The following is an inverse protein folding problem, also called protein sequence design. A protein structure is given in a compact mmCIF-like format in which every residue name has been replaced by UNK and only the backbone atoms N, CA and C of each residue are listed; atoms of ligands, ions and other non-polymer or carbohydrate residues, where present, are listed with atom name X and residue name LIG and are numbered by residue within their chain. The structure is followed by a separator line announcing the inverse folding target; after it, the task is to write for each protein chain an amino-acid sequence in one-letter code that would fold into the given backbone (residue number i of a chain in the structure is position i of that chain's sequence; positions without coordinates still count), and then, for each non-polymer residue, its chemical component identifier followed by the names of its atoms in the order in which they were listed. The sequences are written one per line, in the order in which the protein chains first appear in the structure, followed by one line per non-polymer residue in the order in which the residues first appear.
data_IF_451403536631
#
_entry.id   IF_451403536631
#
_cell.length_a   1.000
_cell.length_b   1.000
_cell.length_c   1.000
_cell.angle_alpha   90.00
_cell.angle_beta   90.00
_cell.angle_gamma   90.00
#
_symmetry.space_group_name_H-M   'P 1'
#
loop_
_entity.id
_entity.type
_entity.pdbx_description
1 polymer ?
#
# COMPACT_ATOMS: atom_id res chain seq x y z
N UNK A 1 11.26 21.30 -6.80
CA UNK A 1 12.35 20.52 -7.04
C UNK A 1 13.22 20.70 -7.94
N UNK A 2 14.21 20.38 -8.16
CA UNK A 2 15.58 20.16 -9.33
C UNK A 2 14.74 20.37 -10.93
N UNK A 3 13.11 19.17 -10.99
CA UNK A 3 12.75 19.47 -12.31
C UNK A 3 11.97 20.62 -12.54
N UNK A 4 11.13 21.45 -11.88
CA UNK A 4 10.44 22.60 -11.52
C UNK A 4 11.55 23.53 -11.83
N UNK A 5 12.50 23.83 -11.13
CA UNK A 5 13.18 24.78 -11.53
C UNK A 5 14.00 24.52 -12.93
N UNK A 6 14.39 23.46 -13.41
CA UNK A 6 14.71 23.13 -14.85
C UNK A 6 13.42 23.46 -15.79
N UNK A 7 12.35 22.86 -15.61
CA UNK A 7 11.20 23.37 -16.51
C UNK A 7 11.02 25.33 -15.65
N UNK A 8 10.90 25.42 -15.29
CA UNK A 8 10.74 26.88 -15.27
C UNK A 8 12.00 28.30 -15.83
N UNK A 9 12.92 27.43 -15.77
CA UNK A 9 14.48 27.86 -16.40
C UNK A 9 14.08 27.71 -18.29
N UNK A 10 13.71 26.64 -18.40
CA UNK A 10 13.33 26.67 -19.73
C UNK A 10 12.28 27.01 -20.52
N UNK A 11 11.55 27.37 -19.55
CA UNK A 11 10.01 28.21 -20.14
C UNK A 11 10.02 29.95 -19.65
N UNK A 12 11.37 30.30 -19.05
CA UNK A 12 11.40 32.21 -18.73
C UNK A 12 10.59 32.32 -17.68
N UNK A 13 10.05 31.54 -16.85
CA UNK A 13 9.26 31.70 -15.24
C UNK A 13 9.88 32.25 -14.61
N UNK A 14 9.06 33.46 -13.78
CA UNK A 14 9.87 33.69 -12.42
C UNK A 14 10.27 32.52 -11.60
N UNK A 15 11.51 32.56 -10.93
CA UNK A 15 11.63 31.79 -9.73
C UNK A 15 11.84 32.81 -8.56
N UNK A 16 10.95 32.15 -7.41
CA UNK A 16 10.88 32.81 -6.35
C UNK A 16 11.75 32.52 -4.93
N UNK A 17 12.84 32.81 -4.59
CA UNK A 17 12.99 32.10 -3.06
C UNK A 17 12.14 31.84 -1.94
N UNK A 18 11.60 30.77 -1.15
CA UNK A 18 10.97 30.68 -0.44
C UNK A 18 11.47 29.30 0.56
N UNK A 19 12.42 29.44 0.84
CA UNK A 19 13.27 28.54 1.77
C UNK A 19 14.41 29.02 1.73
N UNK A 20 15.32 29.38 2.86
CA UNK A 20 16.01 29.55 2.71
C UNK A 20 16.62 28.09 4.01
N UNK A 21 18.52 28.28 4.33
CA UNK A 21 19.13 27.52 5.02
C UNK A 21 18.75 27.83 6.89
N UNK A 22 18.90 27.16 7.78
CA UNK A 22 18.43 27.03 8.88
C UNK A 22 19.37 27.81 9.16
N UNK A 23 20.63 27.80 9.07
CA UNK A 23 21.72 28.74 10.20
C UNK A 23 22.62 29.41 9.43
N UNK A 24 22.08 30.25 7.94
CA UNK A 24 22.48 31.15 6.83
C UNK A 24 23.72 30.56 6.19
N UNK A 25 24.17 29.38 6.29
CA UNK A 25 25.43 28.97 6.68
C UNK A 25 26.29 28.95 5.08
N UNK A 26 25.14 29.62 4.25
CA UNK A 26 25.85 29.93 2.78
C UNK A 26 24.65 30.71 1.95
N UNK A 27 24.70 31.10 0.88
CA UNK A 27 24.39 31.74 -0.04
C UNK A 27 23.60 30.61 -1.05
N UNK A 28 22.41 30.95 -1.08
CA UNK A 28 21.74 30.31 -2.02
C UNK A 28 21.81 30.57 -3.82
N UNK A 29 22.19 30.42 -4.89
CA UNK A 29 22.08 31.17 -6.22
C UNK A 29 20.97 30.06 -6.74
N UNK A 30 19.86 30.67 -7.19
CA UNK A 30 19.17 29.68 -8.10
C UNK A 30 19.20 30.16 -9.30
N UNK A 31 19.95 30.86 -9.97
CA UNK A 31 20.76 30.67 -11.25
C UNK A 31 21.41 29.19 -11.80
N UNK A 32 21.89 28.90 -11.02
CA UNK A 32 22.27 27.46 -11.14
C UNK A 32 21.58 26.37 -10.58
N UNK A 33 21.13 26.48 -9.60
CA UNK A 33 19.91 24.76 -9.30
C UNK A 33 19.33 25.31 -8.05
N UNK A 34 18.11 24.36 -8.22
CA UNK A 34 17.24 24.25 -7.22
C UNK A 34 17.79 24.22 -5.97
N UNK A 35 17.22 25.10 -4.64
CA UNK A 35 17.33 24.98 -3.19
C UNK A 35 16.86 23.27 -3.02
N UNK A 36 16.82 22.57 -2.36
CA UNK A 36 15.85 21.25 -2.27
C UNK A 36 16.14 20.63 -1.26
N UNK A 37 17.04 21.15 -0.18
CA UNK A 37 16.94 20.88 1.01
C UNK A 37 15.65 21.37 2.27
N UNK A 38 15.97 21.31 2.94
CA UNK A 38 14.91 22.03 4.32
C UNK A 38 15.77 23.21 4.81
N UNK A 39 14.59 24.31 5.20
CA UNK A 39 15.21 25.05 5.80
C UNK A 39 13.88 26.21 6.77
N UNK A 40 14.12 27.04 6.61
CA UNK A 40 13.25 28.22 7.14
C UNK A 40 12.36 28.91 5.55
N UNK A 41 11.00 29.15 5.59
CA UNK A 41 10.46 29.59 5.16
C UNK A 41 10.72 31.33 4.87
N UNK A 42 10.89 31.77 3.74
CA UNK A 42 11.25 32.99 3.72
C UNK A 42 10.01 33.77 2.26
N UNK A 43 10.01 34.81 2.13
CA UNK A 43 8.69 35.43 1.14
C UNK A 43 7.28 34.73 1.14
N UNK A 44 6.70 34.04 2.17
CA UNK A 44 5.56 33.34 2.54
C UNK A 44 4.89 33.62 3.49
N UNK A 45 4.51 34.56 3.02
CA UNK A 45 3.47 35.51 3.85
C UNK A 45 3.10 35.40 5.41
N UNK A 46 2.44 34.79 5.73
CA UNK A 46 1.71 34.35 7.65
C UNK A 46 2.95 33.28 7.82
N UNK A 47 3.48 32.40 6.82
CA UNK A 47 4.25 31.11 6.81
C UNK A 47 5.78 31.98 6.86
N UNK A 48 6.25 32.93 6.65
CA UNK A 48 7.52 33.06 6.71
C UNK A 48 7.98 33.47 8.06
N UNK A 49 9.16 32.55 8.12
CA UNK A 49 9.94 32.02 9.25
C UNK A 49 9.98 30.75 10.14
N UNK A 50 8.83 30.07 9.75
CA UNK A 50 8.84 28.98 10.08
C UNK A 50 9.29 27.72 9.38
N UNK A 51 10.11 26.91 10.64
CA UNK A 51 10.76 25.78 9.65
C UNK A 51 10.18 24.80 8.72
N UNK A 52 10.64 24.24 7.44
CA UNK A 52 9.92 23.40 6.96
C UNK A 52 8.77 22.14 7.21
N UNK A 53 9.23 21.94 8.73
CA UNK A 53 8.23 20.86 9.59
C UNK A 53 7.51 21.35 9.75
N UNK A 54 7.17 22.92 10.96
CA UNK A 54 6.14 23.60 11.27
C UNK A 54 5.28 24.27 10.39
N UNK A 55 5.95 24.65 8.91
CA UNK A 55 5.42 25.26 8.15
C UNK A 55 4.11 24.47 7.38
N UNK A 56 4.57 23.05 6.91
CA UNK A 56 3.98 22.01 6.83
C UNK A 56 2.36 21.51 7.25
N UNK A 57 2.65 21.49 8.33
CA UNK A 57 1.25 21.22 9.39
C UNK A 57 0.82 22.53 9.30
N UNK A 58 1.15 23.68 9.44
CA UNK A 58 0.15 25.27 9.47
C UNK A 58 -0.45 25.25 8.06
N UNK A 59 0.69 24.91 6.95
CA UNK A 59 -0.21 25.26 5.19
C UNK A 59 -1.21 24.41 5.66
N UNK A 60 -0.57 23.26 5.71
CA UNK A 60 -1.89 22.27 5.19
C UNK A 60 -2.78 22.29 6.27
N UNK A 61 -2.84 22.80 7.08
CA UNK A 61 -4.24 23.08 8.22
C UNK A 61 -4.80 24.32 7.87
N UNK A 62 -4.43 25.29 7.34
CA UNK A 62 -4.60 26.55 6.49
C UNK A 62 -5.43 25.72 5.19
N UNK A 63 -5.34 25.19 4.62
CA UNK A 63 -6.08 24.75 3.22
C UNK A 63 -6.98 23.89 3.51
N UNK A 64 -6.97 22.46 5.40
CA UNK A 64 -8.31 21.96 5.67
C UNK A 64 -9.11 22.93 5.82
N UNK A 65 -9.09 24.12 6.52
CA UNK A 65 -9.91 24.85 7.49
C UNK A 65 -10.81 25.82 5.84
N UNK A 66 -10.21 26.08 4.87
CA UNK A 66 -10.81 26.48 3.57
C UNK A 66 -11.59 25.86 2.50
N UNK A 67 -11.31 24.37 3.12
CA UNK A 67 -11.99 23.27 2.25
C UNK A 67 -10.97 23.08 1.05
N UNK A 68 -9.96 23.93 0.77
CA UNK A 68 -8.78 24.06 -0.08
C UNK A 68 -7.66 22.60 -0.65
N UNK A 69 -7.59 21.94 0.34
CA UNK A 69 -7.11 20.69 0.22
C UNK A 69 -7.00 19.80 1.66
N UNK A 70 -6.68 18.54 1.70
CA UNK A 70 -6.58 17.88 2.50
C UNK A 70 -4.97 17.00 3.25
N UNK A 71 -4.88 16.77 4.05
CA UNK A 71 -3.47 15.77 4.40
C UNK A 71 -4.02 14.40 4.10
N UNK A 72 -3.33 13.70 3.31
CA UNK A 72 -3.68 12.45 2.38
C UNK A 72 -2.17 11.47 2.85
N UNK A 73 -2.15 10.45 3.04
CA UNK A 73 -1.35 9.58 3.02
C UNK A 73 -1.19 8.63 1.39
N UNK A 74 -0.08 8.65 1.03
CA UNK A 74 0.18 8.04 -0.26
C UNK A 74 1.21 6.84 -0.30
N UNK A 75 0.78 5.51 -0.19
CA UNK A 75 1.18 4.40 -0.47
C UNK A 75 2.30 4.50 -1.54
N UNK A 76 3.60 4.33 -1.52
CA UNK A 76 4.76 4.33 -2.64
C UNK A 76 4.37 3.09 -3.36
N UNK A 77 3.69 1.46 -2.88
CA UNK A 77 3.70 0.62 -3.58
C UNK A 77 2.75 0.92 -4.59
N UNK A 78 3.29 0.47 -6.19
CA UNK A 78 2.25 0.31 -7.43
C UNK A 78 1.85 -0.23 -6.93
N UNK A 79 0.47 -0.01 -7.64
CA UNK A 79 -0.26 -1.23 -8.45
C UNK A 79 0.16 -2.02 -8.99
N UNK A 80 -0.58 -3.55 -8.71
CA UNK A 80 -0.10 -4.71 -9.53
C UNK A 80 -1.16 -5.85 -9.16
N UNK A 81 -0.92 -6.99 -10.19
CA UNK A 81 -1.92 -7.84 -10.09
C UNK A 81 -1.69 -8.81 -9.31
N UNK A 82 -2.86 -9.02 -8.46
CA UNK A 82 -2.96 -9.80 -6.88
C UNK A 82 -2.92 -11.32 -7.31
N UNK A 83 -3.68 -12.00 -8.45
CA UNK A 83 -4.70 -12.74 -8.48
C UNK A 83 -3.11 -13.50 -9.24
N UNK A 84 -3.33 -14.94 -9.14
CA UNK A 84 -2.59 -16.59 -9.37
C UNK A 84 -3.59 -17.15 -10.17
N UNK A 85 -3.57 -17.97 -11.05
CA UNK A 85 -4.12 -18.69 -11.70
C UNK A 85 -3.36 -20.38 -11.69
N UNK A 86 -3.49 -20.43 -10.23
CA UNK A 86 -2.69 -21.15 -9.62
C UNK A 86 -3.74 -22.12 -8.31
N UNK A 87 -3.22 -23.43 -7.44
CA UNK A 87 -3.97 -23.94 -6.83
C UNK A 87 -3.44 -23.60 -5.14
N UNK A 88 -2.27 -23.41 -5.02
CA UNK A 88 -1.30 -23.00 -4.47
C UNK A 88 -1.21 -21.47 -4.02
N UNK A 89 -1.29 -20.99 -2.42
CA UNK A 89 -1.36 -19.94 -2.33
C UNK A 89 -2.83 -19.29 -1.09
N UNK A 90 -3.25 -18.43 -0.55
CA UNK A 90 -4.32 -17.85 0.04
C UNK A 90 -5.85 -16.99 -1.08
N UNK A 91 -6.43 -18.27 -1.14
CA UNK A 91 -7.36 -18.35 -2.02
C UNK A 91 -8.39 -16.41 -1.67
N UNK A 92 -8.69 -16.27 -2.79
CA UNK A 92 -9.12 -14.64 -2.65
C UNK A 92 -10.68 -14.73 -2.36
N UNK A 93 -11.35 -14.04 -1.24
CA UNK A 93 -12.35 -13.86 -0.68
C UNK A 93 -13.61 -13.54 -1.48
N UNK A 94 -13.40 -13.21 -2.43
CA UNK A 94 -14.29 -12.72 -3.62
C UNK A 94 -15.43 -14.43 -4.06
N UNK A 95 -16.50 -13.39 -3.98
CA UNK A 95 -18.31 -14.03 -5.25
C UNK A 95 -18.09 -13.47 -6.15
N UNK A 96 -18.20 -13.92 -7.41
CA UNK A 96 -18.42 -13.30 -8.64
C UNK A 96 -19.91 -13.42 -9.12
N UNK A 97 -20.90 -12.66 -8.97
CA UNK A 97 -22.37 -12.65 -8.98
C UNK A 97 -22.74 -12.17 -10.73
N UNK A 98 -23.25 -12.61 -11.50
CA UNK A 98 -23.58 -11.93 -12.64
C UNK A 98 -24.89 -10.75 -13.04
N UNK A 99 -25.38 -10.44 -11.56
CA UNK A 99 -26.59 -9.50 -11.21
C UNK A 99 -25.40 -8.75 -10.60
N UNK A 100 -24.47 -8.50 -9.68
CA UNK A 100 -24.14 -7.65 -8.72
C UNK A 100 -23.05 -7.55 -8.91
N UNK A 101 -22.08 -8.42 -9.74
CA UNK A 101 -20.54 -8.06 -10.16
C UNK A 101 -19.84 -8.76 -9.12
N UNK A 102 -18.51 -8.36 -8.79
CA UNK A 102 -17.47 -9.22 -7.78
C UNK A 102 -18.07 -8.46 -5.96
N UNK A 103 -18.62 -9.62 -4.97
CA UNK A 103 -18.73 -9.49 -3.63
C UNK A 103 -18.21 -10.19 -2.58
N UNK A 104 -17.98 -9.65 -1.69
CA UNK A 104 -17.22 -10.16 -0.74
C UNK A 104 -17.76 -11.36 -0.01
N UNK A 105 -16.93 -12.15 0.32
CA UNK A 105 -17.52 -13.43 0.89
C UNK A 105 -17.75 -12.87 2.77
N UNK A 106 -19.50 -13.28 3.24
CA UNK A 106 -19.25 -13.14 4.47
C UNK A 106 -18.29 -13.55 5.32
N UNK A 107 -18.08 -12.65 6.59
CA UNK A 107 -17.07 -12.69 7.53
C UNK A 107 -17.43 -13.71 8.37
N UNK A 108 -18.78 -14.99 8.16
CA UNK A 108 -19.00 -15.50 9.10
C UNK A 108 -18.75 -17.00 8.13
N UNK A 109 -18.20 -16.89 7.16
CA UNK A 109 -18.13 -17.72 5.99
C UNK A 109 -16.39 -17.94 5.81
N UNK A 110 -15.77 -17.01 6.72
CA UNK A 110 -13.99 -16.80 6.29
C UNK A 110 -13.55 -18.07 7.35
N UNK A 111 -12.66 -18.77 6.98
CA UNK A 111 -11.71 -18.31 5.47
C UNK A 111 -12.49 -19.24 4.59
N UNK A 112 -11.79 -19.06 3.70
CA UNK A 112 -11.99 -19.57 2.05
C UNK A 112 -11.51 -20.69 2.68
N UNK A 113 -11.47 -22.08 2.46
CA UNK A 113 -10.84 -22.98 2.95
C UNK A 113 -10.25 -23.84 0.85
N UNK A 114 -9.11 -23.81 0.62
CA UNK A 114 -9.13 -24.90 -0.61
C UNK A 114 -8.90 -26.27 -0.04
N UNK A 115 -9.90 -27.09 -1.31
CA UNK A 115 -10.04 -28.25 -1.07
C UNK A 115 -8.62 -29.04 -0.85
N UNK A 116 -8.84 -30.63 0.29
CA UNK A 116 -7.34 -31.28 -0.25
C UNK A 116 -7.27 -32.01 -0.73
N UNK A 117 -8.49 -32.40 -1.28
CA UNK A 117 -8.42 -33.74 -2.09
C UNK A 117 -8.87 -33.42 -3.87
N UNK A 118 -7.30 -32.99 -4.55
CA UNK A 118 -6.99 -32.34 -5.14
C UNK A 118 -6.78 -32.69 -6.58
N UNK A 119 -6.82 -33.36 -7.76
CA UNK A 119 -6.49 -34.01 -8.98
C UNK A 119 -5.63 -33.00 -9.75
N UNK A 120 -4.03 -32.93 -9.80
CA UNK A 120 -3.43 -32.18 -10.84
C UNK A 120 -3.79 -33.27 -12.41
N UNK A 121 -4.49 -32.96 -13.59
CA UNK A 121 -4.36 -33.33 -14.65
C UNK A 121 -3.86 -32.70 -15.63
N UNK A 122 -3.24 -31.69 -15.28
CA UNK A 122 -2.06 -30.66 -16.45
C UNK A 122 -2.08 -29.21 -16.19
N UNK A 123 -2.10 -28.72 -17.11
CA UNK A 123 -2.30 -27.23 -17.23
C UNK A 123 -3.47 -26.23 -16.36
N UNK A 124 -3.37 -25.52 -15.58
CA UNK A 124 -3.79 -24.51 -14.99
C UNK A 124 -4.46 -25.15 -13.81
N UNK A 125 -5.25 -24.24 -13.08
CA UNK A 125 -5.85 -24.37 -11.04
C UNK A 125 -6.72 -25.60 -11.42
N UNK A 126 -6.68 -26.62 -10.95
CA UNK A 126 -7.66 -27.71 -10.63
C UNK A 126 -8.68 -27.34 -10.41
N UNK A 127 -8.96 -26.15 -9.04
CA UNK A 127 -10.50 -25.43 -8.57
C UNK A 127 -11.48 -24.96 -9.74
N UNK A 128 -10.61 -24.30 -10.72
CA UNK A 128 -11.50 -23.97 -11.81
C UNK A 128 -12.40 -24.84 -12.20
N UNK A 129 -12.02 -26.50 -11.86
CA UNK A 129 -12.68 -27.36 -12.34
C UNK A 129 -13.38 -28.67 -11.49
N UNK A 130 -13.55 -27.40 -9.95
CA UNK A 130 -14.10 -28.31 -9.16
C UNK A 130 -15.65 -27.49 -9.03
N UNK A 131 -16.33 -27.33 -9.21
CA UNK A 131 -18.08 -26.92 -8.73
C UNK A 131 -18.14 -26.74 -7.94
N UNK A 132 -18.33 -27.96 -7.07
CA UNK A 132 -18.44 -28.31 -5.24
C UNK A 132 -17.38 -27.18 -4.71
N UNK A 133 -16.24 -26.55 -5.00
CA UNK A 133 -15.73 -25.53 -4.78
C UNK A 133 -15.91 -24.05 -5.10
N UNK A 134 -16.79 -23.87 -6.55
CA UNK A 134 -16.82 -22.72 -7.08
C UNK A 134 -18.20 -22.23 -7.26
N UNK A 135 -19.10 -23.05 -7.16
CA UNK A 135 -20.67 -23.12 -7.13
C UNK A 135 -21.14 -22.41 -5.79
N UNK A 136 -21.50 -21.33 -5.98
CA UNK A 136 -22.34 -20.86 -4.64
C UNK A 136 -23.49 -19.95 -5.08
N UNK A 137 -23.97 -18.95 -3.38
CA UNK A 137 -24.82 -18.64 -3.69
C UNK A 137 -24.22 -17.02 -3.46
N UNK A 138 -25.06 -15.83 -4.64
CA UNK A 138 -24.38 -14.58 -4.26
C UNK A 138 -25.42 -14.25 -2.80
N UNK A 139 -24.49 -13.77 -1.59
CA UNK A 139 -24.76 -13.28 -0.33
C UNK A 139 -25.74 -11.80 -0.92
N UNK A 140 -25.64 -11.16 -1.67
CA UNK A 140 -26.26 -9.54 -1.64
C UNK A 140 -27.83 -10.20 -2.52
N UNK A 141 -27.67 -11.16 -3.26
CA UNK A 141 -29.26 -10.89 -4.26
C UNK A 141 -29.54 -12.51 -4.09
N UNK A 142 -28.97 -13.45 -3.64
CA UNK A 142 -29.45 -14.46 -3.86
C UNK A 142 -29.47 -15.69 -4.78
N UNK A 143 -28.86 -15.08 -5.81
CA UNK A 143 -28.91 -15.45 -7.16
C UNK A 143 -27.60 -16.88 -6.91
N UNK A 144 -27.68 -17.20 -8.23
CA UNK A 144 -26.70 -18.26 -7.88
C UNK A 144 -25.12 -17.42 -8.50
N UNK A 145 -24.18 -17.99 -8.39
CA UNK A 145 -22.48 -17.12 -8.36
C UNK A 145 -21.70 -18.44 -8.46
N UNK A 146 -20.64 -17.60 -8.07
CA UNK A 146 -19.31 -18.40 -8.29
C UNK A 146 -18.02 -17.71 -7.33
N UNK A 147 -17.44 -18.83 -6.52
CA UNK A 147 -16.07 -18.07 -5.63
C UNK A 147 -15.03 -17.94 -6.77
N UNK A 148 -14.38 -16.46 -6.54
CA UNK A 148 -13.15 -16.85 -7.17
C UNK A 148 -12.02 -17.74 -6.72
N UNK A 149 -12.16 -18.56 -7.92
CA UNK A 149 -10.67 -19.58 -8.47
C UNK A 149 -9.73 -19.15 -8.74
N UNK A 150 -8.98 -17.62 -8.50
CA UNK A 150 -7.31 -17.68 -8.61
C UNK A 150 -7.30 -17.64 -6.89
N UNK A 151 -6.00 -17.61 -6.90
CA UNK A 151 -5.29 -17.48 -5.47
C UNK A 151 -4.60 -15.73 -5.55
N UNK A 152 -4.34 -15.39 -4.00
CA UNK A 152 -3.28 -14.71 -3.94
C UNK A 152 -1.82 -15.00 -4.40
N UNK A 153 -0.85 -13.91 -4.90
CA UNK A 153 0.31 -14.09 -4.58
C UNK A 153 0.80 -14.02 -3.36
N UNK A 154 2.16 -15.30 -3.15
CA UNK A 154 2.40 -15.28 -2.34
C UNK A 154 2.95 -14.29 -0.84
N UNK A 155 3.31 -13.64 -1.93
CA UNK A 155 4.15 -12.42 -1.22
C UNK A 155 2.65 -11.66 0.04
N UNK A 156 1.07 -12.00 0.10
CA UNK A 156 0.27 -11.94 0.71
C UNK A 156 0.66 -12.52 2.01
N UNK A 157 0.80 -13.46 1.81
CA UNK A 157 1.47 -14.36 2.96
C UNK A 157 3.09 -14.17 3.73
N UNK A 158 3.44 -14.12 2.59
CA UNK A 158 5.49 -14.03 3.18
C UNK A 158 5.65 -12.46 3.67
N UNK A 159 4.65 -11.55 3.18
CA UNK A 159 5.07 -10.45 3.96
C UNK A 159 4.79 -10.45 5.14
N UNK A 160 4.17 -11.30 5.82
CA UNK A 160 3.76 -11.17 7.27
C UNK A 160 4.01 -12.56 8.01
N UNK A 161 4.01 -14.00 7.40
CA UNK A 161 3.90 -14.82 8.09
C UNK A 161 4.66 -15.11 9.49
N UNK A 162 6.03 -14.07 10.00
CA UNK A 162 7.19 -14.48 10.47
C UNK A 162 6.43 -13.39 11.81
N UNK A 163 5.84 -12.80 11.47
CA UNK A 163 4.99 -12.21 12.83
C UNK A 163 3.19 -12.57 13.47
N UNK A 164 3.21 -14.05 12.27
CA UNK A 164 1.89 -15.22 12.78
C UNK A 164 2.64 -15.79 14.00
N UNK A 165 4.34 -16.22 13.63
CA UNK A 165 5.02 -17.27 14.29
C UNK A 165 4.40 -16.85 16.05
N UNK A 166 4.49 -15.62 16.53
CA UNK A 166 4.17 -14.87 17.74
C UNK A 166 2.74 -15.28 18.13
N UNK A 167 2.10 -15.36 17.44
CA UNK A 167 0.44 -15.53 17.71
C UNK A 167 -0.36 -17.13 17.23
N UNK A 168 0.96 -17.84 16.49
CA UNK A 168 -0.50 -19.08 16.19
C UNK A 168 -1.16 -19.50 16.40
N UNK A 169 -1.38 -19.85 17.52
CA UNK A 169 -2.81 -20.21 18.69
C UNK A 169 -4.07 -19.31 18.65
N UNK A 170 -3.81 -18.14 18.25
CA UNK A 170 -4.69 -16.89 18.10
C UNK A 170 -6.23 -17.30 17.03
N UNK A 171 -7.04 -17.57 17.40
CA UNK A 171 -8.25 -18.19 16.60
C UNK A 171 -8.92 -17.29 15.83
N UNK A 172 -8.96 -15.82 16.91
CA UNK A 172 -9.83 -14.98 16.63
C UNK A 172 -9.31 -13.52 15.72
N UNK A 173 -7.63 -13.36 15.41
CA UNK A 173 -7.03 -12.42 14.83
C UNK A 173 -6.08 -13.09 14.34
N UNK A 174 -5.76 -12.31 13.25
CA UNK A 174 -3.91 -12.65 12.85
C UNK A 174 -3.19 -12.56 13.74
N UNK A 175 -2.91 -11.26 14.43
CA UNK A 175 -2.40 -10.82 15.33
C UNK A 175 -2.61 -10.76 16.82
N UNK A 176 -2.25 -10.59 17.71
CA UNK A 176 -2.57 -9.87 19.04
C UNK A 176 -1.04 -9.33 20.00
N UNK A 177 -1.15 -9.13 21.07
CA UNK A 177 -0.24 -8.01 21.73
C UNK A 177 0.78 -8.82 21.76
N UNK A 178 1.35 -9.92 21.59
CA UNK A 178 2.48 -10.89 21.61
C UNK A 178 3.17 -10.30 20.76
N UNK A 179 2.80 -10.41 19.04
CA UNK A 179 3.21 -9.17 18.19
C UNK A 179 4.31 -8.35 18.74
N UNK A 180 3.74 -7.28 19.53
CA UNK A 180 4.01 -6.09 19.74
C UNK A 180 5.38 -5.77 20.60
N UNK A 181 5.53 -7.16 21.46
CA UNK A 181 6.38 -7.90 22.24
C UNK A 181 7.38 -7.88 21.42
N UNK A 182 7.44 -8.77 20.20
CA UNK A 182 8.28 -9.53 19.70
C UNK A 182 8.88 -8.50 18.01
N UNK A 183 8.16 -7.51 18.02
CA UNK A 183 8.66 -6.53 16.66
C UNK A 183 8.79 -5.72 17.38
N UNK A 184 9.41 -4.27 16.11
CA UNK A 184 9.98 -4.78 15.03
C UNK A 184 11.02 -5.87 15.15
N UNK A 185 11.62 -6.62 14.32
CA UNK A 185 12.06 -7.91 13.80
C UNK A 185 14.08 -6.85 14.01
N UNK A 186 14.71 -7.49 14.57
CA UNK A 186 16.24 -6.62 15.11
C UNK A 186 16.90 -7.27 13.57
N UNK A 187 17.07 -8.57 13.52
CA UNK A 187 17.51 -8.96 12.18
C UNK A 187 16.58 -10.36 11.17
N UNK A 188 16.75 -10.11 10.54
CA UNK A 188 15.99 -10.85 8.83
C UNK A 188 17.02 -11.01 7.61
N UNK A 189 17.10 -12.31 7.93
CA UNK A 189 18.26 -13.12 7.03
C UNK A 189 17.68 -13.63 5.89
N UNK A 190 17.86 -13.48 4.34
CA UNK A 190 17.45 -14.37 3.36
C UNK A 190 18.29 -14.52 2.07
N UNK A 191 17.75 -14.66 0.93
CA UNK A 191 18.73 -14.63 -0.24
C UNK A 191 18.17 -13.16 -0.85
N UNK A 192 19.21 -13.06 -1.53
CA UNK A 192 19.53 -11.44 -2.21
C UNK A 192 18.16 -10.97 -2.95
N UNK A 193 17.41 -12.24 -3.46
CA UNK A 193 15.55 -11.64 -3.95
C UNK A 193 14.74 -11.25 -3.04
N UNK A 194 14.88 -11.42 -1.58
CA UNK A 194 13.89 -10.35 -0.56
C UNK A 194 14.66 -9.66 -0.26
N UNK A 195 15.45 -8.97 -0.85
CA UNK A 195 15.78 -7.50 -1.12
C UNK A 195 15.05 -6.26 -2.00
N UNK A 196 14.81 -7.24 -2.70
CA UNK A 196 13.96 -6.88 -3.62
C UNK A 196 12.59 -6.67 -3.86
N UNK A 197 12.11 -7.80 -3.00
CA UNK A 197 10.64 -8.27 -3.13
C UNK A 197 10.02 -8.02 -1.94
N UNK A 198 10.95 -9.17 -0.71
CA UNK A 198 10.03 -9.54 0.90
C UNK A 198 9.92 -8.29 1.87
N UNK A 199 11.85 -7.25 1.54
CA UNK A 199 11.87 -5.92 2.27
C UNK A 199 11.13 -4.95 2.05
N UNK A 200 10.60 -5.13 0.52
CA UNK A 200 9.45 -3.99 0.57
C UNK A 200 8.22 -3.56 1.23
#
# INVERSE_FOLDING_TARGET
DQRDWEFAHANELPVIQVIQPEDGAYEINLEECAFVDKGVLVNSGEFSGLSSAQAFDAIASWLEERDLGQRKVNFRLRDWGVSRQRYWGCPIPIINCPDCGPVPVPEDQLPVVLPEDVEFDGVGSPIKKMPEFYETTCPKCGGKAEHETDTFDTFFESSWYFTRFACRDNDQAMLDERADHWLPVDQYIGGIEHAILHLL
#
